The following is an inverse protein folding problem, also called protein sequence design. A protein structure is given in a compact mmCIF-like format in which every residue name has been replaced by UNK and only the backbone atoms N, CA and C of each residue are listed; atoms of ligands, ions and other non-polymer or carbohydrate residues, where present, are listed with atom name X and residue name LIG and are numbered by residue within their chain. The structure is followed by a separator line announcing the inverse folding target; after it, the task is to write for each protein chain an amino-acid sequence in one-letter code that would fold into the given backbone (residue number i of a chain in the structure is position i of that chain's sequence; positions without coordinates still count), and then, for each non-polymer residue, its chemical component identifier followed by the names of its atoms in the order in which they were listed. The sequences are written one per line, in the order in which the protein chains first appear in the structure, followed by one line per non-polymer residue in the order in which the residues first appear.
data_IF_574553131406
#
_entry.id   IF_574553131406
#
_cell.length_a   1.000
_cell.length_b   1.000
_cell.length_c   1.000
_cell.angle_alpha   90.00
_cell.angle_beta   90.00
_cell.angle_gamma   90.00
#
_symmetry.space_group_name_H-M   'P 1'
#
loop_
_entity.id
_entity.type
_entity.pdbx_description
1 polymer ?
#
# COMPACT_ATOMS: atom_id res chain seq x y z
N UNK A 1 18.12 -59.43 -9.11
CA UNK A 1 17.13 -58.45 -9.14
C UNK A 1 17.62 -57.59 -8.05
N UNK A 2 18.02 -56.20 -8.66
CA UNK A 2 18.54 -55.13 -7.69
C UNK A 2 17.60 -54.06 -7.62
N UNK A 3 17.08 -54.25 -6.64
CA UNK A 3 15.78 -53.13 -6.78
C UNK A 3 16.96 -51.46 -6.00
N UNK A 4 16.56 -50.64 -6.94
CA UNK A 4 17.56 -49.33 -7.38
C UNK A 4 15.84 -48.46 -6.79
N UNK A 5 16.03 -48.68 -5.41
CA UNK A 5 14.75 -47.39 -4.48
C UNK A 5 15.51 -46.14 -4.79
N UNK A 6 15.01 -44.95 -5.39
CA UNK A 6 15.43 -43.69 -5.32
C UNK A 6 15.02 -43.32 -5.01
N UNK A 7 15.72 -42.99 -3.77
CA UNK A 7 15.69 -41.83 -2.51
C UNK A 7 15.81 -40.29 -3.56
N UNK A 8 14.72 -39.89 -3.26
CA UNK A 8 13.96 -38.80 -3.58
C UNK A 8 14.91 -37.63 -2.18
N UNK A 9 15.99 -37.12 -2.36
CA UNK A 9 16.45 -36.31 -1.62
C UNK A 9 15.59 -34.95 -1.30
N UNK A 10 15.32 -34.56 -0.13
CA UNK A 10 14.76 -33.48 0.05
C UNK A 10 15.15 -32.17 -0.30
N UNK A 11 15.44 -31.47 -1.47
CA UNK A 11 16.28 -30.09 -1.80
C UNK A 11 15.11 -29.05 -1.60
N UNK A 12 14.34 -29.19 -0.03
CA UNK A 12 13.66 -28.01 0.16
C UNK A 12 14.32 -26.82 0.23
N UNK A 13 15.42 -26.75 0.51
CA UNK A 13 16.45 -25.47 1.12
C UNK A 13 16.65 -24.52 0.10
N UNK A 14 16.68 -24.65 -1.20
CA UNK A 14 17.33 -23.34 -1.87
C UNK A 14 16.68 -23.20 -2.86
N UNK A 15 15.14 -22.67 -2.53
CA UNK A 15 14.45 -22.24 -3.72
C UNK A 15 14.76 -21.12 -3.62
N UNK A 16 15.56 -20.43 -4.66
CA UNK A 16 15.95 -19.05 -4.95
C UNK A 16 14.53 -18.15 -5.30
N UNK A 17 14.34 -17.55 -4.21
CA UNK A 17 13.05 -16.31 -4.39
C UNK A 17 12.83 -16.30 -5.83
N UNK A 18 12.78 -16.47 -7.21
CA UNK A 18 12.87 -16.26 -8.05
C UNK A 18 11.51 -16.10 -8.15
N UNK A 19 10.93 -14.49 -8.46
CA UNK A 19 9.82 -13.35 -9.21
C UNK A 19 9.91 -13.72 -10.47
N UNK A 20 8.32 -14.25 -10.69
CA UNK A 20 8.23 -14.58 -12.50
C UNK A 20 7.44 -13.71 -13.13
N UNK A 21 7.43 -13.26 -14.05
CA UNK A 21 6.31 -12.22 -14.73
C UNK A 21 5.65 -12.80 -15.54
N UNK A 22 4.30 -12.94 -15.96
CA UNK A 22 3.50 -13.34 -16.41
C UNK A 22 2.41 -12.56 -17.47
N UNK A 23 2.48 -11.62 -17.12
CA UNK A 23 2.18 -10.13 -17.96
C UNK A 23 3.29 -9.48 -18.37
N UNK A 24 2.95 -8.61 -19.34
CA UNK A 24 2.59 -8.61 -20.35
C UNK A 24 3.28 -9.54 -21.40
N UNK A 25 4.88 -9.89 -20.84
CA UNK A 25 5.46 -10.99 -21.56
C UNK A 25 5.84 -11.52 -20.31
N UNK A 26 6.22 -13.05 -21.02
CA UNK A 26 7.06 -13.85 -19.54
C UNK A 26 8.53 -14.03 -19.49
N UNK A 27 8.82 -13.48 -18.23
CA UNK A 27 10.70 -13.38 -17.57
C UNK A 27 10.61 -14.17 -16.49
N UNK A 28 11.56 -15.29 -16.66
CA UNK A 28 11.83 -16.31 -15.32
C UNK A 28 12.13 -15.29 -14.39
N UNK A 29 12.77 -14.13 -14.30
CA UNK A 29 13.49 -13.56 -12.95
C UNK A 29 13.29 -12.37 -13.43
N UNK A 30 12.33 -11.66 -12.38
CA UNK A 30 12.36 -10.14 -12.92
C UNK A 30 13.34 -9.18 -11.08
N UNK A 31 13.71 -8.33 -11.78
CA UNK A 31 13.92 -7.61 -10.59
C UNK A 31 12.86 -6.41 -10.11
N UNK A 32 12.57 -6.60 -9.10
CA UNK A 32 11.37 -5.90 -8.61
C UNK A 32 11.46 -4.46 -8.64
N UNK A 33 12.95 -3.52 -7.83
CA UNK A 33 13.15 -2.23 -7.96
C UNK A 33 12.91 -1.63 -9.26
N UNK A 34 13.61 -2.52 -10.60
CA UNK A 34 13.20 -1.54 -11.98
C UNK A 34 11.58 -2.35 -12.25
N UNK A 35 10.74 -2.73 -11.95
CA UNK A 35 9.55 -3.23 -11.95
C UNK A 35 8.46 -2.23 -11.59
N UNK A 36 8.68 -2.17 -10.23
CA UNK A 36 8.27 -1.04 -9.47
C UNK A 36 8.53 0.63 -9.24
N UNK A 37 10.27 0.82 -9.80
CA UNK A 37 10.55 2.03 -10.03
C UNK A 37 10.52 2.71 -10.84
N UNK A 38 9.21 2.58 -11.85
CA UNK A 38 8.84 3.58 -12.95
C UNK A 38 8.87 4.90 -12.96
N UNK A 39 8.97 5.59 -13.39
CA UNK A 39 8.34 7.07 -13.17
C UNK A 39 6.88 7.38 -13.51
N UNK A 40 6.72 7.83 -12.28
CA UNK A 40 4.99 8.61 -12.48
C UNK A 40 5.48 10.03 -12.79
N UNK A 41 4.56 10.75 -13.82
CA UNK A 41 4.13 12.04 -13.79
C UNK A 41 3.12 12.31 -12.91
N UNK A 42 3.65 13.83 -12.58
CA UNK A 42 2.04 14.35 -11.92
C UNK A 42 0.94 14.21 -12.66
N UNK A 43 -0.47 14.49 -12.25
CA UNK A 43 -1.28 14.62 -12.79
C UNK A 43 -1.21 15.91 -13.43
N UNK A 44 -2.61 15.64 -14.71
CA UNK A 44 -3.09 17.38 -15.20
C UNK A 44 -3.89 17.95 -14.91
N UNK A 45 -4.29 17.85 -13.35
CA UNK A 45 -4.80 18.56 -12.59
C UNK A 45 -3.37 19.18 -11.20
N UNK A 46 -2.21 18.55 -11.63
CA UNK A 46 -1.31 19.11 -10.97
C UNK A 46 -0.64 18.42 -9.53
N UNK A 47 -0.95 17.12 -9.35
CA UNK A 47 -1.28 16.13 -8.30
C UNK A 47 -0.13 15.48 -8.56
N UNK A 48 0.06 14.85 -7.27
CA UNK A 48 1.20 13.77 -7.74
C UNK A 48 0.32 12.22 -8.35
N UNK A 49 0.64 11.44 -8.75
CA UNK A 49 0.56 10.10 -9.49
C UNK A 49 0.30 9.63 -7.77
N UNK A 50 -1.23 8.78 -7.62
CA UNK A 50 -1.27 8.23 -6.16
C UNK A 50 -1.34 6.70 -6.82
N UNK A 51 -0.41 5.67 -6.32
CA UNK A 51 -0.77 4.14 -5.94
C UNK A 51 -1.57 3.48 -4.93
N UNK A 52 -1.92 2.78 -5.08
CA UNK A 52 -2.38 1.82 -3.60
C UNK A 52 -1.57 0.80 -3.95
N UNK A 53 -1.46 0.20 -2.67
CA UNK A 53 -0.65 -0.92 -2.38
C UNK A 53 -1.09 -1.20 -1.19
N UNK A 54 -1.86 -2.87 -1.43
CA UNK A 54 -2.85 -3.47 -0.54
C UNK A 54 -2.62 -5.38 -1.03
N UNK A 55 -2.67 -5.72 0.30
CA UNK A 55 -2.87 -7.78 0.19
C UNK A 55 -4.22 -7.63 0.66
N UNK A 56 -4.67 -8.70 -0.22
CA UNK A 56 -5.82 -9.94 0.03
C UNK A 56 -5.61 -10.87 -0.06
N UNK A 57 -6.78 -12.04 0.43
CA UNK A 57 -6.67 -13.62 0.39
C UNK A 57 -7.29 -12.87 -0.77
N UNK A 58 -7.69 -14.52 -1.56
CA UNK A 58 -8.67 -14.90 -2.96
C UNK A 58 -10.15 -14.48 -3.08
N UNK A 59 -10.59 -14.78 -1.44
CA UNK A 59 -11.93 -14.12 -0.96
C UNK A 59 -12.02 -12.86 -0.50
N UNK A 60 -10.68 -12.01 -0.85
CA UNK A 60 -11.16 -10.94 -0.65
C UNK A 60 -10.66 -9.81 0.37
N UNK A 61 -10.39 -10.93 1.79
CA UNK A 61 -9.79 -10.19 3.01
C UNK A 61 -8.79 -9.29 2.58
N UNK A 62 -8.54 -8.19 3.73
CA UNK A 62 -7.49 -7.80 3.43
C UNK A 62 -6.53 -7.75 4.98
N UNK A 63 -7.28 -8.76 5.65
CA UNK A 63 -6.47 -8.91 7.32
C UNK A 63 -7.19 -10.53 7.30
N UNK A 64 -6.54 -11.13 8.41
CA UNK A 64 -6.05 -12.35 8.89
C UNK A 64 -6.17 -12.21 10.88
N UNK A 65 -7.28 -12.54 11.45
CA UNK A 65 -7.23 -12.26 12.72
C UNK A 65 -6.35 -10.75 13.13
N UNK A 66 -7.62 -9.47 12.12
CA UNK A 66 -7.36 -8.07 12.36
C UNK A 66 -5.34 -7.70 12.18
N UNK A 67 -4.75 -8.77 11.47
CA UNK A 67 -3.61 -8.29 10.96
C UNK A 67 -2.89 -8.55 9.20
N UNK A 68 -2.77 -7.83 8.57
CA UNK A 68 -2.38 -8.10 7.12
C UNK A 68 -1.55 -8.70 7.09
N UNK A 69 -0.53 -8.53 8.31
CA UNK A 69 1.09 -9.37 7.67
C UNK A 69 0.92 -10.77 7.51
N UNK A 70 -0.73 -11.59 8.07
CA UNK A 70 -0.46 -12.54 7.92
C UNK A 70 -1.07 -13.32 6.92
N UNK A 71 -1.25 -12.23 6.08
CA UNK A 71 -1.34 -12.15 4.49
C UNK A 71 -0.42 -12.34 3.73
N UNK A 72 1.24 -11.79 3.81
CA UNK A 72 1.89 -11.47 3.63
C UNK A 72 3.15 -12.71 3.22
N UNK A 73 3.68 -12.18 2.34
CA UNK A 73 4.81 -12.92 2.37
C UNK A 73 6.64 -12.03 2.09
N UNK A 74 7.48 -12.55 1.95
CA UNK A 74 9.19 -12.11 1.92
C UNK A 74 8.55 -10.75 0.67
N UNK A 75 8.56 -11.61 -0.64
CA UNK A 75 8.20 -10.82 -1.89
C UNK A 75 7.55 -9.97 -1.51
N UNK A 76 6.33 -9.52 -0.88
CA UNK A 76 5.28 -8.54 -1.00
C UNK A 76 6.07 -7.71 0.00
N UNK A 77 6.79 -7.84 1.32
CA UNK A 77 7.40 -7.12 1.46
C UNK A 77 8.41 -6.61 0.86
N UNK A 78 9.14 -7.07 -0.44
CA UNK A 78 9.96 -6.89 -1.35
C UNK A 78 9.61 -5.47 -2.04
N UNK A 79 7.96 -6.37 -2.80
CA UNK A 79 7.35 -5.28 -3.53
C UNK A 79 7.38 -3.89 -2.94
N UNK A 80 6.15 -4.13 -1.01
CA UNK A 80 6.32 -2.44 -0.57
C UNK A 80 7.50 -1.65 -0.89
N UNK A 81 8.47 -2.06 -0.01
CA UNK A 81 9.70 -1.55 -0.24
C UNK A 81 10.13 -1.06 -1.57
N UNK A 82 10.34 -1.93 -3.20
CA UNK A 82 10.50 -1.08 -3.97
C UNK A 82 9.38 0.20 -4.37
N UNK A 83 8.47 -0.29 -4.01
CA UNK A 83 7.37 1.45 -4.07
C UNK A 83 7.33 2.34 -3.54
N UNK A 84 8.16 2.06 -2.11
CA UNK A 84 8.34 3.46 -1.12
C UNK A 84 9.72 3.84 -1.80
N UNK A 85 10.38 2.73 -2.10
CA UNK A 85 11.97 3.34 -3.16
C UNK A 85 11.08 4.21 -4.13
N UNK A 86 10.51 4.35 -4.63
CA UNK A 86 9.98 5.22 -6.11
C UNK A 86 9.17 6.48 -5.37
N UNK A 87 8.40 6.29 -4.01
CA UNK A 87 7.44 6.96 -3.68
C UNK A 87 8.14 8.71 -3.42
N UNK A 88 7.27 9.18 -3.16
CA UNK A 88 7.92 10.76 -2.58
C UNK A 88 7.25 11.43 -1.70
N UNK A 89 6.34 10.63 -1.01
CA UNK A 89 5.47 10.63 -0.17
C UNK A 89 4.70 9.09 0.41
N UNK A 90 4.26 9.10 1.50
CA UNK A 90 3.39 7.84 1.64
C UNK A 90 2.47 8.51 2.25
N UNK A 91 0.86 7.92 1.70
CA UNK A 91 -0.26 8.18 2.92
C UNK A 91 -1.08 6.98 3.23
N UNK A 92 -1.13 7.20 4.26
CA UNK A 92 -1.96 6.00 5.21
C UNK A 92 -3.19 6.92 5.70
N UNK A 93 -4.30 5.92 6.21
CA UNK A 93 -5.08 6.07 7.44
C UNK A 93 -4.88 5.83 9.30
N UNK A 94 -5.63 6.81 9.72
CA UNK A 94 -5.34 6.87 11.04
C UNK A 94 -5.69 5.09 11.53
N UNK A 95 -6.62 4.58 11.25
CA UNK A 95 -6.93 3.09 11.53
C UNK A 95 -5.75 2.13 11.45
N UNK A 96 -5.26 2.26 10.20
CA UNK A 96 -3.94 1.08 9.77
C UNK A 96 -2.91 1.68 10.81
N UNK A 97 -2.76 3.02 11.68
CA UNK A 97 -1.77 3.66 12.54
C UNK A 97 -2.24 3.04 14.23
N UNK A 98 -3.23 2.96 14.25
CA UNK A 98 -3.81 2.25 15.52
C UNK A 98 -3.40 1.33 16.05
N UNK A 99 -3.92 0.62 14.58
CA UNK A 99 -4.36 -1.30 14.46
C UNK A 99 -2.88 -1.96 13.94
N UNK A 100 -1.89 -1.41 13.98
CA UNK A 100 -0.16 -1.88 12.94
C UNK A 100 0.72 -1.35 14.03
N UNK A 101 1.80 -1.66 14.22
CA UNK A 101 2.86 -1.23 14.37
C UNK A 101 3.47 -0.47 13.27
N UNK A 102 3.15 0.50 12.86
CA UNK A 102 3.61 1.10 11.63
C UNK A 102 5.03 2.08 12.15
N UNK A 103 6.25 1.37 11.43
CA UNK A 103 7.81 2.01 11.60
C UNK A 103 7.73 3.00 10.29
N UNK A 104 8.64 3.84 10.65
CA UNK A 104 9.60 5.13 9.60
C UNK A 104 9.82 4.17 8.71
N UNK A 105 9.84 4.92 7.56
CA UNK A 105 10.14 4.35 5.94
C UNK A 105 11.65 3.94 5.86
N UNK A 106 12.23 2.85 5.46
CA UNK A 106 13.52 2.95 5.60
C UNK A 106 14.25 3.57 4.76
N UNK A 107 13.05 4.50 3.57
CA UNK A 107 14.39 5.53 2.64
C UNK A 107 14.48 6.84 3.76
N UNK A 108 15.79 7.50 3.51
CA UNK A 108 15.90 8.68 3.64
C UNK A 108 15.23 9.59 3.21
N UNK A 109 13.77 10.53 3.95
CA UNK A 109 13.93 11.97 3.60
C UNK A 109 11.97 11.25 2.85
N UNK A 110 11.78 10.15 2.85
CA UNK A 110 10.64 9.87 2.67
C UNK A 110 9.45 9.98 4.05
N UNK A 111 8.40 10.64 3.67
CA UNK A 111 7.21 11.00 4.92
C UNK A 111 6.37 10.47 5.14
N UNK A 112 5.35 10.08 6.27
CA UNK A 112 4.29 9.44 6.15
C UNK A 112 3.09 10.59 6.47
N UNK A 113 2.40 10.48 5.44
CA UNK A 113 0.60 11.73 5.98
C UNK A 113 -0.06 10.99 6.47
N UNK A 114 -0.42 10.94 7.40
CA UNK A 114 -1.78 10.24 8.44
C UNK A 114 -2.88 10.95 8.08
N UNK A 115 -4.13 10.46 7.02
CA UNK A 115 -5.18 10.58 7.32
C UNK A 115 -6.18 10.71 8.32
N UNK A 116 -6.67 11.74 9.00
CA UNK A 116 -6.96 12.06 10.29
C UNK A 116 -8.01 12.94 10.47
N UNK A 117 -9.16 12.31 10.67
CA UNK A 117 -10.42 13.78 11.66
C UNK A 117 -9.71 14.35 12.84
N UNK A 118 -9.47 13.64 13.83
CA UNK A 118 -9.18 13.56 15.28
C UNK A 118 -7.85 13.73 15.65
N UNK A 119 -6.81 13.46 15.08
CA UNK A 119 -5.55 13.28 15.65
C UNK A 119 -5.39 12.20 16.96
N UNK A 120 -6.45 11.30 16.88
CA UNK A 120 -5.96 10.00 17.89
C UNK A 120 -5.68 9.26 17.32
N UNK A 121 -3.71 9.63 18.10
CA UNK A 121 -2.81 8.67 17.79
C UNK A 121 -1.81 8.95 18.63
N UNK A 122 -1.15 7.22 18.64
CA UNK A 122 -0.29 7.78 19.63
C UNK A 122 1.12 8.20 19.24
N UNK A 123 1.33 9.38 19.67
CA UNK A 123 3.06 10.55 19.00
C UNK A 123 4.05 9.76 20.10
N UNK A 124 3.94 9.08 20.55
CA UNK A 124 5.58 8.49 20.97
C UNK A 124 5.74 7.71 20.55
N UNK A 125 5.10 6.80 19.21
CA UNK A 125 5.55 6.07 18.42
C UNK A 125 6.79 6.82 17.37
N UNK A 126 7.46 5.39 16.93
CA UNK A 126 8.75 5.96 16.38
C UNK A 126 8.56 6.55 14.54
N UNK A 127 7.12 6.72 14.20
CA UNK A 127 6.95 7.61 13.67
C UNK A 127 7.19 8.83 13.69
N UNK A 128 6.64 9.33 14.92
CA UNK A 128 6.02 10.71 14.54
C UNK A 128 7.26 11.17 15.70
N UNK A 129 7.74 10.88 16.50
CA UNK A 129 9.35 11.01 17.34
C UNK A 129 10.09 10.84 16.49
N UNK A 130 10.45 10.13 15.23
CA UNK A 130 11.42 9.68 14.30
C UNK A 130 11.30 10.92 13.06
N UNK A 131 10.45 12.26 13.34
CA UNK A 131 9.86 12.98 12.36
C UNK A 131 9.01 12.84 10.93
N UNK A 132 9.03 11.56 10.99
CA UNK A 132 8.87 10.92 9.32
C UNK A 132 7.13 10.63 9.36
N UNK A 133 6.52 11.45 10.69
CA UNK A 133 5.55 11.10 10.36
C UNK A 133 4.38 12.51 10.19
N UNK A 134 3.76 12.87 9.24
CA UNK A 134 2.95 14.34 9.79
C UNK A 134 1.24 14.16 9.51
N UNK A 135 0.67 14.89 9.78
CA UNK A 135 -1.02 14.82 9.84
C UNK A 135 -1.46 15.53 8.61
N UNK A 136 -2.58 14.93 8.20
CA UNK A 136 -3.85 15.22 7.18
C UNK A 136 -5.39 15.38 7.61
N UNK A 137 -5.49 16.62 7.92
CA UNK A 137 -6.49 17.48 8.66
C UNK A 137 -7.58 17.89 8.29
N UNK A 138 -8.54 17.94 8.63
CA UNK A 138 -9.78 19.12 8.39
C UNK A 138 -9.52 20.65 9.24
N UNK A 139 -9.65 21.54 8.27
CA UNK A 139 -8.73 22.58 8.73
C UNK A 139 -9.66 23.62 10.28
N UNK A 140 -10.95 22.87 10.49
CA UNK A 140 -11.46 23.32 12.14
C UNK A 140 -11.01 22.39 12.97
N UNK A 141 -10.50 21.19 12.79
CA UNK A 141 -10.16 19.88 13.30
C UNK A 141 -8.85 20.26 14.60
N UNK A 142 -9.39 20.16 16.07
CA UNK A 142 -8.50 20.72 17.08
C UNK A 142 -6.97 19.96 16.80
N UNK A 143 -6.51 21.22 18.04
CA UNK A 143 -4.59 20.84 17.75
C UNK A 143 -4.61 19.45 18.26
N UNK A 144 -3.60 18.43 17.78
CA UNK A 144 -3.18 17.57 18.78
C UNK A 144 -2.35 17.88 19.39
N UNK A 145 -2.43 17.20 20.86
CA UNK A 145 -1.67 17.49 22.00
C UNK A 145 -0.34 16.41 22.17
N UNK A 146 1.19 17.11 21.65
CA UNK A 146 1.91 16.70 21.96
C UNK A 146 3.02 17.22 22.49
N UNK A 147 3.94 16.82 22.51
CA UNK A 147 5.31 17.95 23.53
C UNK A 147 6.19 18.15 22.58
N UNK A 148 6.40 18.05 21.01
CA UNK A 148 6.60 18.46 20.10
C UNK A 148 6.16 18.79 18.22
N UNK A 149 6.55 19.85 18.21
CA UNK A 149 6.20 20.22 16.80
C UNK A 149 6.01 19.69 15.24
N UNK A 150 4.15 19.25 15.03
CA UNK A 150 4.17 18.19 14.25
C UNK A 150 3.54 18.55 13.31
N UNK A 151 4.06 18.54 11.98
CA UNK A 151 3.61 18.94 10.47
C UNK A 151 2.03 18.66 10.28
N UNK A 152 1.34 19.90 9.66
CA UNK A 152 0.16 19.18 9.66
C UNK A 152 -0.91 20.15 8.32
N UNK A 153 -1.10 19.26 7.12
CA UNK A 153 -1.99 19.97 6.15
C UNK A 153 -3.09 20.15 6.55
N UNK A 154 -3.57 20.72 6.64
CA UNK A 154 -5.19 21.55 6.71
C UNK A 154 -5.77 21.46 5.54
N UNK A 155 -6.77 20.81 4.75
CA UNK A 155 -7.87 20.64 3.90
C UNK A 155 -9.17 20.14 4.08
N UNK A 156 -9.93 20.97 4.13
CA UNK A 156 -11.57 20.85 3.98
C UNK A 156 -12.22 21.22 5.59
N UNK A 157 -13.34 21.15 6.27
CA UNK A 157 -13.77 21.32 7.22
C UNK A 157 -15.04 20.40 7.32
N UNK A 158 -15.25 20.00 8.75
CA UNK A 158 -15.94 18.87 9.50
C UNK A 158 -15.21 17.38 8.97
N UNK A 159 -14.47 17.05 7.26
CA UNK A 159 -13.83 15.99 6.71
C UNK A 159 -12.62 16.59 5.72
N UNK A 160 -11.20 15.44 5.50
CA UNK A 160 -10.21 15.94 4.72
C UNK A 160 -11.00 16.18 3.55
N UNK A 161 -10.45 17.03 3.13
CA UNK A 161 -10.94 17.52 1.42
C UNK A 161 -9.49 16.71 0.70
N UNK A 162 -9.83 15.74 0.24
CA UNK A 162 -8.62 14.54 -0.10
C UNK A 162 -8.17 15.42 -1.26
N UNK A 163 -8.60 15.91 -2.25
CA UNK A 163 -8.01 16.65 -3.83
C UNK A 163 -7.19 17.63 -3.22
N UNK A 164 -7.58 19.18 -2.20
CA UNK A 164 -6.37 19.46 -1.37
C UNK A 164 -5.49 19.09 -0.80
N UNK A 165 -6.16 17.95 0.08
CA UNK A 165 -4.90 16.99 0.69
C UNK A 165 -3.90 16.92 0.01
N UNK A 166 -4.16 16.65 -0.93
CA UNK A 166 -3.43 15.54 -2.19
C UNK A 166 -2.11 16.36 -3.11
N UNK A 167 -2.97 17.69 -3.40
CA UNK A 167 -2.39 18.76 -4.73
C UNK A 167 -1.33 19.46 -3.43
N UNK A 168 -1.14 19.61 -2.25
CA UNK A 168 -0.33 20.31 -1.69
C UNK A 168 0.56 19.28 -1.15
N UNK A 169 0.80 18.40 -1.40
CA UNK A 169 1.72 17.35 -1.25
C UNK A 169 2.90 17.28 -2.75
N UNK A 170 4.44 16.84 -2.21
CA UNK A 170 5.16 17.09 -3.00
C UNK A 170 5.51 15.96 -3.55
N UNK A 171 6.41 16.65 -4.55
CA UNK A 171 7.00 15.29 -5.74
C UNK A 171 5.80 14.80 -6.63
N UNK A 172 6.30 13.68 -7.20
CA UNK A 172 5.11 12.99 -8.36
C UNK A 172 4.58 11.63 -8.10
N UNK A 173 4.61 10.78 -7.10
CA UNK A 173 4.21 10.31 -6.54
C UNK A 173 4.11 9.57 -5.50
N UNK A 174 3.08 9.40 -5.40
CA UNK A 174 2.33 8.76 -3.58
C UNK A 174 2.18 7.37 -3.44
N UNK A 175 2.87 6.94 -2.62
CA UNK A 175 1.87 5.47 -2.05
C UNK A 175 1.53 5.63 -0.90
N UNK A 176 -0.57 5.09 -1.56
CA UNK A 176 -1.02 5.16 -0.35
C UNK A 176 -0.88 3.40 0.08
N UNK A 177 -1.60 3.60 1.15
CA UNK A 177 -1.10 2.05 2.05
C UNK A 177 -2.09 1.92 3.23
N UNK A 178 -3.24 1.92 2.44
CA UNK A 178 -4.75 2.25 2.97
C UNK A 178 -4.88 2.76 4.64
N UNK A 179 -6.02 2.42 4.95
CA UNK A 179 -6.83 1.21 5.56
C UNK A 179 -7.97 1.41 4.29
N UNK A 180 -9.28 0.46 4.22
CA UNK A 180 -9.92 0.15 3.39
C UNK A 180 -10.44 1.43 3.31
N UNK A 181 -11.14 1.99 4.96
CA UNK A 181 -11.67 3.20 4.85
C UNK A 181 -11.18 4.61 3.61
N UNK A 182 -9.74 4.81 4.06
CA UNK A 182 -9.11 5.69 3.36
C UNK A 182 -9.18 5.44 2.11
N UNK A 183 -9.08 4.21 1.10
CA UNK A 183 -9.00 3.28 -0.34
C UNK A 183 -10.61 4.03 -0.53
N UNK A 184 -11.53 3.26 0.49
CA UNK A 184 -12.91 4.37 -0.08
C UNK A 184 -13.13 5.43 -0.40
N UNK A 185 -12.54 6.51 0.76
CA UNK A 185 -12.47 7.73 0.16
C UNK A 185 -12.36 8.27 -0.94
N UNK A 186 -10.72 7.42 -0.93
CA UNK A 186 -10.03 8.01 -2.31
C UNK A 186 -10.55 7.69 -3.73
N UNK A 187 -11.05 6.27 -3.59
CA UNK A 187 -11.72 5.74 -4.42
C UNK A 187 -13.26 6.59 -5.05
N UNK A 188 -13.72 6.62 -4.43
CA UNK A 188 -14.39 7.96 -3.90
C UNK A 188 -14.66 9.38 -5.03
N UNK A 189 -13.31 9.56 -4.30
CA UNK A 189 -12.76 11.11 -4.72
C UNK A 189 -12.07 10.52 -6.46
N UNK A 190 -11.90 9.93 -7.01
CA UNK A 190 -11.52 9.62 -8.11
C UNK A 190 -10.22 9.65 -7.95
N UNK A 191 -9.56 9.71 -7.10
CA UNK A 191 -7.92 9.78 -6.75
C UNK A 191 -7.17 9.08 -6.74
N UNK A 192 -7.31 7.58 -6.99
CA UNK A 192 -6.34 6.32 -7.28
C UNK A 192 -6.08 6.10 -8.66
N UNK A 193 -5.06 5.61 -8.60
CA UNK A 193 -4.35 6.14 -10.73
C UNK A 193 -4.00 4.83 -10.78
N UNK A 194 -3.11 4.34 -9.78
CA UNK A 194 -2.91 2.69 -10.00
C UNK A 194 -3.25 1.81 -8.93
N UNK A 195 -3.59 0.83 -9.13
CA UNK A 195 -3.29 -0.18 -8.21
C UNK A 195 -2.26 -1.43 -7.66
N UNK A 196 -1.28 -1.30 -6.97
CA UNK A 196 -0.60 -2.79 -6.73
C UNK A 196 -1.10 -3.25 -5.48
N UNK A 197 -1.74 -4.52 -6.37
CA UNK A 197 -2.57 -5.53 -5.57
C UNK A 197 -1.82 -6.53 -5.15
N UNK A 198 -1.22 -7.02 -4.17
CA UNK A 198 -0.67 -8.77 -3.92
C UNK A 198 -2.35 -9.45 -3.58
N UNK A 199 -2.33 -10.40 -4.31
CA UNK A 199 -3.50 -11.51 -3.90
C UNK A 199 -2.46 -12.75 -3.19
N UNK A 200 -2.55 -13.01 -2.20
CA UNK A 200 -2.25 -14.53 -1.17
C UNK A 200 -3.29 -15.70 -1.08
N UNK A 201 -2.27 -16.76 -2.09
CA UNK A 201 -3.17 -18.27 -2.30
C UNK A 201 -3.84 -18.55 -1.14
N UNK A 202 -4.56 -17.29 -0.41
CA UNK A 202 -5.58 -18.30 1.44
C UNK A 202 -7.01 -17.77 0.64
N UNK A 203 -7.53 -18.52 2.03
CA UNK A 203 -8.98 -18.50 1.22
C UNK A 203 -9.33 -18.01 3.13
N UNK A 204 -9.78 -17.01 3.80
CA UNK A 204 -10.09 -16.95 5.10
C UNK A 204 -11.33 -16.77 5.24
N UNK A 205 -11.83 -16.76 4.72
CA UNK A 205 -13.77 -16.96 4.87
C UNK A 205 -14.10 -15.55 5.96
N UNK A 206 -15.26 -15.40 6.80
CA UNK A 206 -15.51 -14.36 8.10
C UNK A 206 -15.90 -13.26 6.97
N UNK A 207 -16.72 -11.95 7.83
CA UNK A 207 -17.15 -10.89 7.94
C UNK A 207 -16.10 -9.63 7.70
N UNK A 208 -14.88 -10.01 6.90
CA UNK A 208 -13.19 -9.32 7.31
C UNK A 208 -13.45 -8.18 6.07
N UNK A 209 -12.51 -7.02 6.23
CA UNK A 209 -12.47 -5.84 6.00
C UNK A 209 -12.04 -6.23 4.15
N UNK A 210 -12.32 -5.50 3.37
CA UNK A 210 -11.93 -5.66 1.90
C UNK A 210 -11.29 -4.80 1.72
N UNK A 211 -10.45 -4.37 -0.07
CA UNK A 211 -9.99 -3.59 -0.16
C UNK A 211 -10.41 -1.92 -0.30
N UNK A 212 -11.87 -2.11 -0.78
CA UNK A 212 -12.43 -0.97 -0.23
C UNK A 212 -13.72 -1.16 0.91
N UNK A 213 -13.95 -0.13 2.00
CA UNK A 213 -14.87 -0.91 2.68
C UNK A 213 -15.67 1.43 2.99
N UNK A 214 -17.26 0.93 3.11
CA UNK A 214 -17.83 2.41 3.12
C UNK A 214 -17.92 2.93 1.72
N UNK A 215 -17.34 2.89 0.95
CA UNK A 215 -17.60 3.73 -0.41
C UNK A 215 -19.01 2.70 -0.82
N UNK A 216 -19.57 4.42 -1.32
CA UNK A 216 -20.85 3.71 -2.16
C UNK A 216 -20.57 2.94 -3.70
N UNK A 217 -21.99 2.69 -4.04
CA UNK A 217 -21.38 2.50 -5.18
C UNK A 217 -20.47 2.73 -6.34
N UNK A 218 -20.01 2.29 -7.09
CA UNK A 218 -18.55 3.04 -7.79
C UNK A 218 -18.46 2.08 -9.22
N UNK A 219 -18.04 2.66 -10.11
CA UNK A 219 -17.08 1.70 -11.11
C UNK A 219 -16.08 2.86 -11.67
N UNK A 220 -14.95 2.11 -11.84
CA UNK A 220 -13.64 2.55 -12.18
C UNK A 220 -13.10 1.74 -13.04
N UNK A 221 -12.27 1.97 -14.13
CA UNK A 221 -12.43 0.57 -15.17
C UNK A 221 -10.24 1.15 -14.59
N UNK A 222 -9.55 -0.28 -15.40
CA UNK A 222 -8.06 -0.19 -14.96
C UNK A 222 -7.91 -1.53 -15.61
N UNK A 223 -6.33 -1.02 -16.60
CA UNK A 223 -5.98 -1.76 -17.36
C UNK A 223 -4.59 -2.93 -16.26
N UNK A 224 -4.77 -4.10 -16.60
CA UNK A 224 -3.66 -4.39 -16.24
C UNK A 224 -2.10 -4.47 -16.90
N UNK A 225 -1.10 -3.66 -16.00
CA UNK A 225 -0.04 -3.02 -16.13
C UNK A 225 1.21 -4.60 -16.20
N UNK A 226 0.98 -4.85 -15.32
CA UNK A 226 1.94 -6.71 -15.10
C UNK A 226 1.03 -7.53 -14.31
N UNK A 227 1.50 -8.80 -14.31
CA UNK A 227 1.13 -9.71 -13.55
C UNK A 227 2.66 -10.55 -13.13
N UNK A 228 2.66 -10.29 -11.94
CA UNK A 228 4.47 -11.64 -11.48
C UNK A 228 3.47 -12.59 -10.24
N UNK A 229 4.34 -13.23 -10.17
CA UNK A 229 4.41 -14.38 -9.56
C UNK A 229 5.26 -15.10 -8.57
N UNK A 230 5.13 -15.18 -7.26
CA UNK A 230 5.90 -16.21 -6.62
C UNK A 230 5.45 -16.77 -5.57
N UNK A 231 5.94 -18.23 -5.32
CA UNK A 231 5.13 -19.40 -4.61
C UNK A 231 3.95 -19.32 -4.44
N UNK A 232 3.15 -18.81 -5.41
CA UNK A 232 1.70 -19.23 -5.61
C UNK A 232 0.90 -17.81 -5.26
N UNK A 233 1.57 -16.60 -4.90
CA UNK A 233 1.31 -15.47 -4.99
C UNK A 233 1.26 -14.68 -6.27
N UNK A 234 0.32 -13.72 -6.76
CA UNK A 234 0.07 -13.07 -7.32
C UNK A 234 0.48 -11.57 -7.26
N UNK A 235 0.84 -10.90 -7.77
CA UNK A 235 1.73 -9.43 -7.54
C UNK A 235 1.24 -8.58 -9.17
N UNK A 236 -0.37 -7.92 -8.83
CA UNK A 236 -0.76 -7.31 -10.19
C UNK A 236 -0.91 -6.10 -9.86
N UNK A 237 -0.14 -5.30 -10.75
CA UNK A 237 -0.29 -3.86 -11.34
C UNK A 237 -1.54 -3.37 -12.42
N UNK A 238 -2.34 -2.57 -11.56
CA UNK A 238 -3.47 -2.13 -12.75
C UNK A 238 -3.07 -0.48 -12.41
N UNK A 239 -3.36 0.41 -13.98
CA UNK A 239 -3.40 1.55 -14.00
C UNK A 239 -4.46 1.64 -14.52
N UNK A 240 -4.58 2.96 -14.35
CA UNK A 240 -6.46 3.66 -14.66
C UNK A 240 -6.16 3.72 -16.22
N UNK A 241 -7.33 3.62 -16.76
CA UNK A 241 -7.74 3.91 -18.19
C UNK A 241 -7.50 5.44 -18.28
N UNK A 242 -7.11 6.37 -19.23
CA UNK A 242 -7.43 7.72 -19.41
C UNK A 242 -8.23 7.53 -20.12
#
# INVERSE_FOLDING_TARGET
MTDQTIRIHNFWWLRLMVVRQLLPRFDAAVDLRKTYGVTRKRHDSGRPTIGLCMVMSIDGSTVVEGRSTLLSNPTDRDVIIALRAAADTIVVGAGTIREQMYNPPGKPGLRVGVVTRTANLNFDSPLFRGGSGFLIMPQDAKQPECDFEIEIIRAGQGDVDLHKAMSQLPGNFIQLEGGPMLNASMFDANLVDEINLTISPMVTGADSPRLSNGAPALHRDYEVAHILEDDGFLFIRYVRQT
#
